data_IF_223294077078
#
_entry.id   IF_223294077078
#
_cell.length_a   1.000
_cell.length_b   1.000
_cell.length_c   1.000
_cell.angle_alpha   90.00
_cell.angle_beta   90.00
_cell.angle_gamma   90.00
#
_symmetry.space_group_name_H-M   'P 1'
#
loop_
_entity.id
_entity.type
_entity.pdbx_description
1 polymer ?
#
# COMPACT_ATOMS: atom_id res chain seq x y z
N UNK A 1 10.50 21.38 -13.10
CA UNK A 1 11.32 21.72 -14.50
C UNK A 1 10.00 22.66 -15.61
N UNK A 2 9.20 22.81 -15.14
CA UNK A 2 8.11 23.87 -16.00
C UNK A 2 7.90 23.23 -17.11
N UNK A 3 7.85 21.61 -17.71
CA UNK A 3 7.60 21.43 -18.95
C UNK A 3 5.93 20.79 -18.75
N UNK A 4 5.55 21.98 -19.13
CA UNK A 4 3.95 21.80 -19.05
C UNK A 4 2.82 20.65 -20.29
N UNK A 5 3.86 20.87 -21.41
CA UNK A 5 3.52 19.98 -22.45
C UNK A 5 3.84 18.37 -22.05
N UNK A 6 4.69 18.29 -21.77
CA UNK A 6 5.23 16.85 -20.85
C UNK A 6 4.19 16.48 -19.72
N UNK A 7 3.91 17.75 -18.66
CA UNK A 7 3.24 17.17 -17.89
C UNK A 7 1.73 16.48 -18.36
N UNK A 8 1.07 17.67 -19.18
CA UNK A 8 -0.11 16.87 -19.89
C UNK A 8 -0.35 15.95 -20.26
N UNK A 9 0.63 15.83 -20.72
CA UNK A 9 1.30 13.91 -21.87
C UNK A 9 1.25 13.08 -20.63
N UNK A 10 1.99 13.23 -19.90
CA UNK A 10 2.30 12.14 -18.77
C UNK A 10 1.27 11.90 -18.25
N UNK A 11 0.53 13.16 -17.68
CA UNK A 11 -0.63 13.27 -16.63
C UNK A 11 -2.21 12.50 -17.72
N UNK A 12 -2.10 12.91 -18.74
CA UNK A 12 -2.86 11.36 -19.71
C UNK A 12 -2.48 10.29 -20.01
N UNK A 13 -1.47 9.82 -19.69
CA UNK A 13 -1.01 8.52 -19.82
C UNK A 13 -1.08 7.78 -18.34
N UNK A 14 -0.80 8.38 -17.08
CA UNK A 14 -1.31 8.22 -16.22
C UNK A 14 -2.84 7.60 -16.11
N UNK A 15 -3.56 7.69 -16.48
CA UNK A 15 -4.72 7.12 -16.61
C UNK A 15 -5.24 5.58 -17.18
N UNK A 16 -3.92 5.26 -17.90
CA UNK A 16 -3.81 4.46 -19.10
C UNK A 16 -5.15 3.11 -18.57
N UNK A 17 -4.62 2.90 -17.16
CA UNK A 17 -4.81 1.61 -16.23
C UNK A 17 -6.46 1.77 -16.79
N UNK A 18 -7.13 2.64 -16.57
CA UNK A 18 -8.61 2.37 -16.94
C UNK A 18 -9.42 1.96 -18.40
N UNK A 19 -7.94 1.75 -19.13
CA UNK A 19 -8.07 1.14 -20.75
C UNK A 19 -7.95 -0.34 -20.57
N UNK A 20 -7.39 -0.81 -19.41
CA UNK A 20 -7.82 -2.39 -18.94
C UNK A 20 -8.44 -2.90 -18.25
N UNK A 21 -9.36 -1.48 -17.05
CA UNK A 21 -10.48 -2.28 -16.16
C UNK A 21 -11.65 -2.30 -16.83
N UNK A 22 -12.05 -3.63 -16.80
CA UNK A 22 -13.32 -4.05 -16.89
C UNK A 22 -14.57 -3.79 -15.99
N UNK A 23 -15.06 -3.36 -15.56
CA UNK A 23 -15.87 -2.76 -14.69
C UNK A 23 -16.99 -4.38 -13.87
N UNK A 24 -17.60 -5.14 -15.00
CA UNK A 24 -18.35 -5.96 -14.91
C UNK A 24 -17.63 -7.87 -14.97
N UNK A 25 -16.44 -7.35 -14.97
CA UNK A 25 -15.33 -8.71 -14.51
C UNK A 25 -15.69 -8.98 -13.18
N UNK A 26 -15.67 -10.32 -13.17
CA UNK A 26 -15.93 -11.09 -12.04
C UNK A 26 -14.43 -12.25 -12.02
N UNK A 27 -14.31 -12.94 -10.58
CA UNK A 27 -13.76 -13.77 -10.37
C UNK A 27 -13.93 -15.00 -10.14
N UNK A 28 -13.51 -16.33 -10.52
CA UNK A 28 -14.14 -17.55 -9.77
C UNK A 28 -13.59 -17.90 -8.73
N UNK A 29 -12.63 -16.50 -7.98
CA UNK A 29 -12.83 -17.38 -6.48
C UNK A 29 -13.78 -16.94 -5.43
N UNK A 30 -14.23 -18.10 -4.63
CA UNK A 30 -15.44 -18.44 -3.59
C UNK A 30 -16.19 -17.71 -3.53
N UNK A 31 -16.97 -17.21 -4.92
CA UNK A 31 -18.19 -16.21 -5.01
C UNK A 31 -18.01 -15.10 -4.45
N UNK A 32 -16.94 -14.92 -4.50
CA UNK A 32 -16.54 -13.12 -3.51
C UNK A 32 -17.37 -12.27 -4.04
N UNK A 33 -18.44 -12.11 -4.91
CA UNK A 33 -19.33 -11.32 -5.40
C UNK A 33 -18.43 -9.66 -5.72
N UNK A 34 -17.26 -9.24 -5.64
CA UNK A 34 -16.37 -8.52 -6.66
C UNK A 34 -16.56 -7.99 -7.73
N UNK A 35 -16.80 -7.10 -8.63
CA UNK A 35 -16.53 -7.30 -9.78
C UNK A 35 -15.66 -5.48 -9.95
N UNK A 36 -15.23 -5.48 -11.15
CA UNK A 36 -14.08 -4.57 -11.74
C UNK A 36 -12.89 -5.19 -11.44
N UNK A 37 -12.18 -5.42 -12.56
CA UNK A 37 -10.87 -6.51 -12.72
C UNK A 37 -10.28 -5.88 -14.11
N UNK A 38 -8.79 -5.76 -13.82
CA UNK A 38 -8.03 -5.80 -14.93
C UNK A 38 -8.24 -7.25 -15.91
N UNK A 39 -7.97 -6.64 -17.01
CA UNK A 39 -8.27 -7.54 -17.96
C UNK A 39 -7.25 -7.39 -19.61
N UNK A 40 -6.97 -8.14 -20.23
CA UNK A 40 -5.93 -8.37 -21.58
C UNK A 40 -7.00 -7.62 -22.43
N UNK A 41 -6.27 -6.25 -23.37
CA UNK A 41 -7.39 -6.08 -24.64
C UNK A 41 -6.23 -6.09 -25.61
N UNK A 42 -6.70 -6.49 -26.95
CA UNK A 42 -6.32 -6.44 -27.79
C UNK A 42 -6.26 -5.47 -28.58
N UNK A 43 -4.84 -5.74 -30.38
CA UNK A 43 -4.72 -4.42 -30.02
C UNK A 43 -6.35 -3.87 -31.21
N UNK A 44 -6.95 -4.31 -31.67
CA UNK A 44 -8.47 -4.27 -32.29
C UNK A 44 -9.52 -3.32 -31.45
N UNK A 45 -8.98 -3.74 -30.01
CA UNK A 45 -9.98 -2.59 -28.93
C UNK A 45 -11.01 -3.87 -28.08
N UNK A 46 -10.49 -5.03 -28.89
CA UNK A 46 -11.80 -5.66 -28.00
C UNK A 46 -11.14 -6.72 -26.82
N UNK A 47 -11.84 -7.27 -26.08
CA UNK A 47 -11.36 -7.68 -24.66
C UNK A 47 -10.80 -9.43 -24.47
N UNK A 48 -9.64 -9.18 -24.12
CA UNK A 48 -9.21 -11.27 -24.36
C UNK A 48 -10.15 -11.08 -22.52
N UNK A 49 -9.66 -12.96 -22.15
CA UNK A 49 -10.00 -12.79 -20.94
C UNK A 49 -9.00 -13.59 -20.26
N UNK A 50 -8.75 -12.78 -19.04
CA UNK A 50 -7.95 -14.25 -17.98
C UNK A 50 -8.56 -14.38 -17.10
N UNK A 51 -8.81 -15.50 -16.17
CA UNK A 51 -9.65 -15.36 -15.05
C UNK A 51 -8.54 -14.27 -13.80
N UNK A 52 -9.09 -13.46 -13.36
CA UNK A 52 -8.40 -12.49 -12.10
C UNK A 52 -7.69 -13.62 -11.45
N UNK A 53 -7.82 -14.77 -11.21
CA UNK A 53 -7.33 -15.52 -10.03
C UNK A 53 -5.84 -16.14 -10.89
N UNK A 54 -6.07 -16.53 -11.79
CA UNK A 54 -4.99 -16.91 -12.46
C UNK A 54 -3.66 -16.11 -12.11
N UNK A 55 -2.51 -17.22 -11.75
CA UNK A 55 -0.84 -16.86 -11.63
C UNK A 55 -1.15 -16.11 -9.69
N UNK A 56 -2.44 -16.66 -9.68
CA UNK A 56 -2.23 -16.11 -8.22
C UNK A 56 -1.89 -17.25 -7.33
N UNK A 57 -1.44 -17.44 -5.66
CA UNK A 57 -1.46 -18.59 -5.27
C UNK A 57 -2.05 -20.20 -5.33
N UNK A 58 -3.63 -19.90 -5.90
CA UNK A 58 -4.50 -21.11 -5.61
C UNK A 58 -4.32 -21.41 -7.29
N UNK A 59 -3.90 -20.73 -7.87
CA UNK A 59 -4.17 -21.56 -9.88
C UNK A 59 -3.10 -21.06 -10.72
N UNK A 60 -2.60 -21.23 -10.91
CA UNK A 60 -1.19 -21.59 -11.77
C UNK A 60 -0.16 -21.02 -11.34
N UNK A 61 0.28 -20.52 -10.27
CA UNK A 61 0.96 -19.38 -9.71
C UNK A 61 2.45 -18.92 -10.82
N UNK A 62 2.71 -20.15 -11.33
CA UNK A 62 4.30 -20.31 -12.13
C UNK A 62 3.54 -19.74 -13.58
N UNK A 63 2.32 -20.18 -13.94
CA UNK A 63 1.96 -19.40 -15.29
C UNK A 63 2.12 -18.05 -15.83
N UNK A 64 2.95 -17.11 -14.72
CA UNK A 64 3.10 -15.82 -15.26
C UNK A 64 4.27 -15.03 -15.10
N UNK A 65 5.52 -16.23 -15.50
CA UNK A 65 7.05 -15.94 -15.39
C UNK A 65 7.57 -15.72 -16.53
N UNK A 66 8.67 -15.27 -17.04
CA UNK A 66 9.12 -15.14 -18.61
C UNK A 66 9.43 -16.50 -18.93
N UNK A 67 8.07 -17.05 -19.52
CA UNK A 67 8.24 -18.07 -20.44
C UNK A 67 7.47 -17.90 -21.95
N UNK A 68 7.80 -18.77 -23.07
CA UNK A 68 6.93 -18.42 -23.61
C UNK A 68 5.39 -18.73 -23.67
N UNK A 69 5.23 -18.98 -22.80
CA UNK A 69 3.37 -19.45 -22.70
C UNK A 69 3.02 -18.69 -21.18
N UNK A 70 3.86 -17.79 -21.16
CA UNK A 70 3.38 -16.59 -20.16
C UNK A 70 1.74 -15.71 -20.45
N UNK A 71 1.31 -15.66 -19.31
CA UNK A 71 0.00 -14.87 -19.65
C UNK A 71 0.14 -13.17 -19.09
N UNK A 72 -0.73 -12.62 -19.23
CA UNK A 72 -0.76 -11.29 -19.31
C UNK A 72 -0.50 -10.36 -18.22
N UNK A 73 0.03 -11.34 -17.22
CA UNK A 73 0.31 -10.60 -16.26
C UNK A 73 1.64 -11.27 -15.80
N UNK A 74 2.83 -10.57 -14.52
CA UNK A 74 3.65 -11.26 -14.51
C UNK A 74 3.90 -11.15 -12.96
N UNK A 75 4.06 -12.70 -12.30
CA UNK A 75 4.35 -13.26 -11.01
C UNK A 75 3.08 -12.51 -10.23
N UNK A 76 1.70 -12.67 -10.71
CA UNK A 76 1.00 -12.00 -9.80
C UNK A 76 -0.34 -12.11 -10.53
N UNK A 77 -1.29 -12.15 -9.74
CA UNK A 77 -3.17 -12.17 -10.55
C UNK A 77 -3.07 -11.40 -10.79
N UNK A 78 -4.65 -10.71 -11.63
CA UNK A 78 -4.85 -9.57 -11.70
C UNK A 78 -6.27 -9.13 -10.37
N UNK A 79 -6.44 -9.77 -9.31
CA UNK A 79 -6.44 -9.79 -8.09
C UNK A 79 -5.14 -8.71 -7.63
N UNK A 80 -4.12 -9.15 -7.51
CA UNK A 80 -3.04 -7.79 -7.32
C UNK A 80 -2.81 -6.75 -8.24
N UNK A 81 -2.82 -7.02 -9.03
CA UNK A 81 -2.31 -5.67 -10.39
C UNK A 81 -3.89 -5.07 -10.29
N UNK A 82 -5.16 -5.32 -9.64
CA UNK A 82 -6.32 -4.43 -9.73
C UNK A 82 -6.04 -3.39 -8.95
N UNK A 83 -4.90 -3.27 -7.66
CA UNK A 83 -5.04 -2.45 -6.07
C UNK A 83 -3.44 -1.53 -6.59
N UNK A 84 -2.93 -1.76 -7.94
CA UNK A 84 -1.85 -0.80 -8.00
C UNK A 84 -2.10 0.13 -9.04
N UNK A 85 -2.81 1.01 -8.51
CA UNK A 85 -3.05 2.29 -8.93
C UNK A 85 -2.38 3.49 -8.16
N UNK A 86 -1.31 3.29 -7.86
CA UNK A 86 -0.51 4.26 -6.24
C UNK A 86 -0.86 5.78 -6.50
N UNK A 87 -0.39 6.49 -7.76
CA UNK A 87 -0.87 8.14 -8.16
C UNK A 87 -2.15 8.45 -8.44
N UNK A 88 -3.06 7.36 -8.26
CA UNK A 88 -4.50 7.77 -8.03
C UNK A 88 -5.77 6.49 -7.19
N UNK A 89 -5.63 6.96 -6.42
CA UNK A 89 -6.09 5.68 -5.43
C UNK A 89 -7.89 6.18 -5.24
N UNK A 90 -7.99 7.78 -5.47
CA UNK A 90 -9.04 7.98 -5.35
C UNK A 90 -10.20 7.62 -6.33
N UNK A 91 -9.76 7.89 -7.69
CA UNK A 91 -10.28 7.45 -8.63
C UNK A 91 -10.83 5.57 -9.00
N UNK A 92 -9.17 4.91 -7.96
CA UNK A 92 -9.29 3.16 -8.10
C UNK A 92 -10.78 3.24 -7.03
N UNK A 93 -10.68 3.55 -5.60
CA UNK A 93 -11.59 3.23 -4.68
C UNK A 93 -13.32 3.54 -5.25
N UNK A 94 -13.34 5.15 -6.19
CA UNK A 94 -14.43 4.84 -6.51
C UNK A 94 -14.50 3.62 -7.57
N UNK A 95 -14.03 3.44 -8.54
CA UNK A 95 -14.38 2.32 -9.28
C UNK A 95 -14.31 0.99 -8.92
N UNK A 96 -13.91 0.70 -7.48
CA UNK A 96 -13.90 -0.43 -6.80
C UNK A 96 -15.28 -0.60 -6.07
N UNK A 97 -16.16 0.75 -6.65
CA UNK A 97 -17.87 0.83 -5.69
C UNK A 97 -17.50 1.63 -4.70
N UNK A 98 -16.63 2.45 -4.20
CA UNK A 98 -16.60 3.38 -3.02
C UNK A 98 -15.65 2.88 -1.66
N UNK A 99 -15.78 3.47 -1.39
CA UNK A 99 -14.88 3.74 0.54
C UNK A 99 -15.48 2.15 1.29
N UNK A 100 -16.68 2.10 1.39
CA UNK A 100 -16.44 0.55 2.07
C UNK A 100 -16.63 -0.48 1.30
N UNK A 101 -16.73 -0.58 -0.35
CA UNK A 101 -16.42 -1.60 -0.91
C UNK A 101 -15.22 -2.17 -1.20
N UNK A 102 -14.27 -1.20 -1.51
CA UNK A 102 -12.88 -0.93 -1.18
C UNK A 102 -12.12 -1.27 0.09
N UNK A 103 -12.60 -1.23 1.15
CA UNK A 103 -11.90 -1.58 2.46
C UNK A 103 -12.42 -3.33 2.62
N UNK A 104 -13.67 -3.46 2.44
CA UNK A 104 -14.26 -5.00 2.52
C UNK A 104 -13.46 -5.74 1.66
N UNK A 105 -13.72 -5.57 0.04
CA UNK A 105 -12.46 -6.24 -0.75
C UNK A 105 -11.11 -5.84 -0.55
N UNK A 106 -10.41 -4.98 -0.15
CA UNK A 106 -9.14 -5.25 0.82
C UNK A 106 -8.66 -6.07 1.67
N UNK A 107 -9.51 -6.46 2.55
CA UNK A 107 -9.85 -7.16 3.80
C UNK A 107 -9.80 -8.49 3.58
N UNK A 108 -10.90 -8.77 2.40
CA UNK A 108 -10.93 -10.02 2.01
C UNK A 108 -9.64 -10.44 1.29
N UNK A 109 -8.69 -9.44 0.79
CA UNK A 109 -7.65 -9.52 -0.51
C UNK A 109 -6.64 -10.12 0.11
N UNK A 110 -6.35 -10.03 1.83
CA UNK A 110 -5.92 -10.20 2.55
C UNK A 110 -5.65 -11.60 3.41
N UNK A 111 -7.30 -11.51 3.81
CA UNK A 111 -7.72 -12.80 4.59
C UNK A 111 -8.24 -13.56 3.55
N UNK A 112 -8.26 -14.27 2.26
CA UNK A 112 -8.73 -14.95 1.74
C UNK A 112 -7.15 -16.00 0.86
N UNK A 113 -6.14 -15.85 1.73
CA UNK A 113 -4.72 -16.18 1.18
C UNK A 113 -4.56 -15.72 -0.39
N UNK A 114 -4.92 -15.14 -0.95
CA UNK A 114 -4.78 -14.46 -2.57
C UNK A 114 -3.45 -13.90 -2.52
N UNK A 115 -3.33 -12.57 -1.73
CA UNK A 115 -1.72 -12.00 -1.32
C UNK A 115 -0.88 -12.69 -0.86
N UNK A 116 0.13 -13.30 -1.33
CA UNK A 116 1.28 -13.68 -1.41
C UNK A 116 2.50 -12.37 -1.28
N UNK A 117 2.90 -12.45 0.27
CA UNK A 117 3.92 -10.96 1.03
C UNK A 117 5.26 -11.82 0.55
N UNK A 118 6.00 -12.67 -0.34
CA UNK A 118 6.93 -13.16 -0.88
C UNK A 118 7.02 -12.34 -2.32
N UNK A 119 6.49 -11.30 -2.69
CA UNK A 119 6.12 -10.56 -3.61
C UNK A 119 6.57 -8.73 -3.79
N UNK A 120 6.70 -8.18 -4.50
CA UNK A 120 6.80 -7.08 -4.23
C UNK A 120 5.90 -6.27 -4.37
N UNK A 121 4.47 -6.90 -5.60
CA UNK A 121 3.51 -5.94 -5.22
C UNK A 121 2.52 -5.66 -4.56
N UNK A 122 2.69 -6.82 -3.17
CA UNK A 122 1.94 -7.39 -2.00
C UNK A 122 2.46 -6.20 -1.13
N UNK A 123 3.26 -4.85 -1.46
CA UNK A 123 3.78 -4.49 -0.45
C UNK A 123 2.59 -3.36 -0.02
N UNK A 124 2.09 -2.67 -1.42
CA UNK A 124 1.51 -1.36 -1.36
C UNK A 124 -0.06 -1.89 -0.41
N UNK A 125 -0.77 -2.89 -1.37
CA UNK A 125 -1.98 -3.32 -0.68
C UNK A 125 -1.92 -2.88 0.99
N UNK A 126 -0.67 -3.47 1.86
CA UNK A 126 -0.77 -3.13 3.09
C UNK A 126 -1.79 -2.25 3.73
N UNK A 127 -0.94 -1.14 2.92
CA UNK A 127 -1.29 -0.03 3.28
C UNK A 127 -2.46 1.05 2.49
N UNK A 128 -2.91 0.23 1.76
CA UNK A 128 -3.62 1.20 1.40
C UNK A 128 -5.00 1.40 1.91
N UNK A 129 -5.08 0.76 3.00
CA UNK A 129 -6.52 1.40 3.97
C UNK A 129 -6.34 2.93 4.63
N UNK A 130 -4.95 3.22 4.36
CA UNK A 130 -4.75 4.90 4.56
C UNK A 130 -5.33 5.76 3.65
N UNK A 131 -5.51 5.04 1.95
CA UNK A 131 -6.27 6.11 0.97
C UNK A 131 -8.14 6.16 1.29
N UNK A 132 -8.54 5.11 2.40
CA UNK A 132 -9.81 4.51 2.71
C UNK A 132 -10.19 5.15 3.59
N UNK A 133 -9.33 6.04 4.34
CA UNK A 133 -9.65 6.52 6.23
C UNK A 133 -9.59 5.30 7.05
N UNK A 134 -8.61 4.30 6.74
CA UNK A 134 -8.77 3.25 7.91
C UNK A 134 -7.38 3.35 8.39
N UNK A 135 -6.34 3.97 8.47
CA UNK A 135 -5.20 3.50 8.75
C UNK A 135 -4.85 2.30 9.82
N UNK A 136 -5.05 2.38 10.48
CA UNK A 136 -5.45 1.56 11.51
C UNK A 136 -5.62 -0.32 11.04
N UNK A 137 -6.78 -0.32 10.33
CA UNK A 137 -6.46 -1.68 9.15
C UNK A 137 -5.06 -1.57 8.76
N UNK A 138 -4.10 -1.03 8.07
CA UNK A 138 -2.89 -1.05 7.63
C UNK A 138 -1.90 -1.45 8.90
N UNK A 139 -1.61 -0.87 10.33
CA UNK A 139 -1.25 -0.70 11.77
C UNK A 139 -1.52 -2.31 11.78
N UNK A 140 -2.49 -3.05 11.77
CA UNK A 140 -2.89 -4.64 12.17
C UNK A 140 -1.90 -5.39 10.97
N UNK A 141 -2.20 -4.98 9.80
CA UNK A 141 -1.93 -5.72 8.16
C UNK A 141 -0.39 -5.73 9.01
N UNK A 142 0.42 -4.82 9.18
CA UNK A 142 1.66 -4.50 9.27
C UNK A 142 2.05 -5.30 10.63
N UNK A 143 1.75 -5.37 11.80
CA UNK A 143 1.93 -5.90 13.10
C UNK A 143 1.87 -7.40 13.15
N UNK A 144 0.67 -8.07 11.75
CA UNK A 144 0.57 -9.54 11.38
C UNK A 144 1.70 -9.88 10.98
N UNK A 145 2.21 -9.42 9.57
CA UNK A 145 3.05 -9.85 8.59
C UNK A 145 4.39 -9.99 8.99
N UNK A 146 4.90 -8.46 9.66
CA UNK A 146 6.22 -8.57 9.81
C UNK A 146 6.80 -9.57 10.76
N UNK A 147 5.94 -10.08 12.20
CA UNK A 147 6.19 -10.80 13.02
C UNK A 147 6.23 -12.12 13.07
N UNK A 148 5.56 -12.33 11.91
CA UNK A 148 5.08 -13.99 11.21
C UNK A 148 5.89 -14.43 10.09
N UNK A 149 6.53 -13.03 9.15
CA UNK A 149 6.87 -13.92 8.19
C UNK A 149 8.06 -13.36 8.08
N UNK A 150 8.85 -12.35 8.98
CA UNK A 150 10.02 -12.03 8.66
C UNK A 150 11.12 -12.57 10.09
N UNK A 151 12.26 -13.09 9.45
CA UNK A 151 12.97 -13.25 11.37
C UNK A 151 14.35 -13.34 10.90
N UNK A 152 15.46 -13.19 11.52
CA UNK A 152 16.95 -13.72 11.28
C UNK A 152 17.69 -14.90 11.13
N UNK A 153 16.86 -15.51 10.82
CA UNK A 153 17.35 -17.23 10.83
C UNK A 153 17.41 -17.31 9.13
N UNK A 154 18.54 -18.35 8.79
CA UNK A 154 18.43 -18.73 7.40
C UNK A 154 16.87 -19.05 7.02
N UNK A 155 16.43 -18.55 5.84
CA UNK A 155 15.20 -18.58 5.34
C UNK A 155 14.25 -18.02 5.90
N UNK A 156 14.26 -16.90 7.17
CA UNK A 156 13.82 -15.77 7.38
C UNK A 156 13.11 -14.97 6.31
N UNK A 157 12.79 -14.72 5.08
CA UNK A 157 12.57 -13.89 4.21
C UNK A 157 11.03 -14.98 4.02
N UNK A 158 9.93 -13.88 3.12
CA UNK A 158 8.91 -15.25 2.72
C UNK A 158 9.07 -15.09 0.90
N UNK A 159 10.13 -14.52 0.90
CA UNK A 159 10.33 -15.14 -0.72
C UNK A 159 11.68 -14.34 -1.13
N UNK A 160 11.94 -14.11 -2.29
CA UNK A 160 13.33 -13.51 -2.52
C UNK A 160 13.39 -11.67 -1.85
N UNK A 161 14.84 -12.07 -1.40
CA UNK A 161 15.18 -10.31 -1.03
C UNK A 161 14.82 -9.58 -2.30
N UNK A 162 15.14 -9.19 -3.39
CA UNK A 162 15.39 -8.93 -4.50
C UNK A 162 16.05 -7.71 -4.61
N UNK A 163 17.36 -7.95 -3.81
CA UNK A 163 17.90 -6.61 -3.55
C UNK A 163 18.03 -5.76 -2.24
N UNK A 164 17.21 -6.17 -1.42
CA UNK A 164 16.87 -5.56 -0.34
C UNK A 164 15.40 -4.93 -0.40
N UNK A 165 14.43 -5.50 -0.94
CA UNK A 165 12.86 -4.97 -1.51
C UNK A 165 12.36 -5.29 -0.45
N UNK A 166 12.70 -7.02 0.32
CA UNK A 166 11.91 -7.48 0.91
C UNK A 166 12.50 -6.48 2.90
N UNK A 167 13.75 -6.74 2.52
CA UNK A 167 14.62 -5.84 3.64
C UNK A 167 14.37 -4.51 3.98
N UNK A 168 13.69 -3.75 2.96
CA UNK A 168 13.72 -2.08 2.63
C UNK A 168 11.90 -2.15 3.50
N UNK A 169 10.96 -3.04 3.08
CA UNK A 169 9.80 -2.83 3.35
C UNK A 169 9.48 -2.87 5.00
N UNK A 170 9.96 -4.27 5.25
CA UNK A 170 9.89 -4.53 6.66
C UNK A 170 10.96 -3.76 7.44
N UNK A 171 11.75 -3.27 7.05
CA UNK A 171 12.73 -1.63 7.82
C UNK A 171 11.23 -0.49 7.65
N UNK A 172 10.95 -0.14 6.62
CA UNK A 172 10.21 1.09 6.44
C UNK A 172 8.57 0.86 7.71
N UNK A 173 7.93 -0.63 7.26
CA UNK A 173 6.94 -1.38 8.17
C UNK A 173 6.90 -0.83 9.72
N UNK A 174 8.28 -1.01 10.26
CA UNK A 174 9.28 -1.38 11.74
C UNK A 174 8.84 0.22 11.94
N UNK A 175 9.63 0.75 11.10
CA UNK A 175 10.02 2.35 11.30
C UNK A 175 8.47 2.99 11.42
N UNK A 176 7.39 2.59 11.31
CA UNK A 176 5.89 3.01 11.47
C UNK A 176 5.93 4.01 9.77
N UNK A 177 6.49 3.41 8.97
CA UNK A 177 6.80 4.92 7.74
C UNK A 177 6.28 3.63 6.54
N UNK A 178 5.48 4.16 5.25
CA UNK A 178 5.96 3.20 4.90
C UNK A 178 5.98 4.30 3.12
N UNK A 179 6.97 4.14 2.47
CA UNK A 179 7.15 5.59 1.65
C UNK A 179 6.44 4.76 -0.16
N UNK A 180 5.43 5.86 -1.12
CA UNK A 180 4.93 6.07 -2.16
C UNK A 180 5.64 6.19 -2.92
N UNK A 181 5.95 5.49 -3.91
CA UNK A 181 7.15 5.73 -4.50
C UNK A 181 6.89 6.91 -6.09
N UNK A 182 7.73 7.74 -6.37
CA UNK A 182 7.47 8.52 -7.02
C UNK A 182 6.70 9.80 -6.26
N UNK A 183 6.62 9.84 -5.14
CA UNK A 183 5.39 10.87 -4.42
C UNK A 183 6.38 11.50 -3.60
N UNK A 184 5.88 12.97 -2.77
CA UNK A 184 6.52 13.31 -1.51
C UNK A 184 5.45 12.62 -0.49
N UNK A 185 5.38 11.31 -0.04
CA UNK A 185 4.10 10.94 0.32
C UNK A 185 5.13 9.46 1.03
N UNK A 186 5.05 9.18 2.73
CA UNK A 186 4.97 8.18 3.53
C UNK A 186 3.84 8.06 4.24
N UNK A 187 3.19 6.86 4.46
CA UNK A 187 2.28 6.23 5.17
C UNK A 187 2.30 5.72 6.33
N UNK A 188 1.78 7.10 7.62
CA UNK A 188 2.16 6.75 8.93
C UNK A 188 1.40 5.45 9.66
N UNK A 189 2.45 4.78 10.03
CA UNK A 189 1.83 3.81 10.86
C UNK A 189 2.05 3.49 12.36
N UNK A 190 1.72 2.31 12.89
CA UNK A 190 2.31 2.08 14.31
C UNK A 190 3.72 1.50 14.55
N UNK A 191 4.89 2.27 14.70
CA UNK A 191 6.33 2.12 15.04
C UNK A 191 6.29 0.78 15.95
N UNK A 192 7.86 -0.30 15.65
CA UNK A 192 7.79 -1.33 16.08
C UNK A 192 8.78 -1.24 16.99
N UNK A 193 9.18 0.17 17.27
CA UNK A 193 10.76 0.74 18.19
C UNK A 193 9.65 1.70 19.37
N UNK A 194 9.99 1.85 20.46
CA UNK A 194 10.02 2.94 21.38
C UNK A 194 9.95 3.70 20.24
N UNK A 195 11.61 4.11 19.66
CA UNK A 195 12.14 5.51 19.37
C UNK A 195 12.64 4.80 18.65
N UNK A 196 12.89 5.39 17.17
CA UNK A 196 14.10 5.38 15.88
C UNK A 196 14.34 6.80 15.53
N UNK A 197 15.62 6.99 15.12
CA UNK A 197 16.13 8.07 14.78
C UNK A 197 17.11 8.00 13.02
N UNK A 198 16.73 8.75 12.26
CA UNK A 198 17.43 8.54 10.75
C UNK A 198 18.03 9.90 10.31
N UNK A 199 19.35 9.80 10.73
CA UNK A 199 20.75 10.70 10.46
C UNK A 199 20.29 11.15 8.69
N UNK A 200 19.80 12.29 8.49
CA UNK A 200 20.54 12.40 6.92
C UNK A 200 21.96 13.13 6.71
N UNK A 201 22.73 12.21 5.75
CA UNK A 201 23.89 12.17 5.84
C UNK A 201 24.64 13.58 5.18
N UNK A 202 23.46 14.36 4.11
CA UNK A 202 23.78 15.17 3.39
C UNK A 202 23.65 16.46 4.17
N UNK A 203 22.28 16.79 4.81
CA UNK A 203 22.15 17.87 6.05
C UNK A 203 22.66 17.73 7.04
N UNK A 204 22.93 16.84 7.64
CA UNK A 204 23.14 16.10 9.54
C UNK A 204 21.97 16.38 10.18
N UNK A 205 20.98 16.93 9.88
CA UNK A 205 19.15 17.18 10.23
C UNK A 205 18.89 15.62 10.31
N UNK A 206 18.35 15.09 11.82
CA UNK A 206 18.02 13.89 12.48
C UNK A 206 16.26 13.52 12.45
N UNK A 207 15.87 12.84 11.48
CA UNK A 207 14.52 12.69 11.50
C UNK A 207 13.79 11.74 12.97
N UNK A 208 13.36 11.99 14.01
CA UNK A 208 12.83 10.81 14.75
C UNK A 208 11.88 10.63 14.90
N UNK A 209 11.50 9.41 15.09
CA UNK A 209 10.09 9.04 14.94
C UNK A 209 9.75 8.43 17.05
N UNK A 210 9.29 9.02 17.36
CA UNK A 210 8.84 8.14 18.83
C UNK A 210 7.56 7.22 18.98
N UNK A 211 7.09 6.43 19.86
CA UNK A 211 6.12 5.47 19.89
C UNK A 211 5.82 5.97 21.55
N UNK A 212 4.65 6.94 21.31
CA UNK A 212 4.46 6.92 22.77
C UNK A 212 3.06 6.06 23.05
N UNK A 213 3.79 5.57 24.70
CA UNK A 213 2.75 4.23 24.68
C UNK A 213 3.53 3.14 24.07
N UNK A 214 4.79 2.46 23.96
CA UNK A 214 5.14 1.34 23.11
C UNK A 214 4.94 0.21 24.01
N UNK A 215 4.30 -0.80 23.57
CA UNK A 215 4.06 -2.01 24.07
C UNK A 215 4.56 -3.12 23.02
N UNK A 216 5.93 -3.37 24.22
CA UNK A 216 6.55 -4.66 23.32
C UNK A 216 5.26 -6.21 23.15
N UNK A 217 4.52 -6.38 23.60
CA UNK A 217 3.17 -7.22 22.92
C UNK A 217 2.64 -6.81 21.94
N UNK A 218 2.60 -5.85 20.97
CA UNK A 218 1.97 -4.89 20.33
C UNK A 218 0.48 -5.56 20.36
N UNK A 219 0.15 -5.17 22.06
CA UNK A 219 -1.65 -5.07 21.96
C UNK A 219 -2.08 -3.18 21.76
N UNK A 220 -0.71 -2.41 21.75
CA UNK A 220 -0.78 -1.28 21.61
C UNK A 220 -0.82 -0.75 20.18
N UNK A 221 -1.79 -1.14 19.31
CA UNK A 221 -0.86 -1.01 17.92
C UNK A 221 -1.83 0.50 17.43
N UNK A 222 -3.03 1.47 17.61
CA UNK A 222 -3.88 2.38 17.25
C UNK A 222 -3.68 3.07 17.20
N UNK A 223 -3.15 4.02 16.47
CA UNK A 223 -3.03 5.73 16.63
C UNK A 223 -3.69 6.13 16.95
N UNK A 224 -3.99 7.17 18.17
CA UNK A 224 -4.68 7.91 18.84
C UNK A 224 -4.42 9.05 18.74
N UNK A 225 -3.17 9.91 18.10
CA UNK A 225 -2.76 11.00 17.80
C UNK A 225 -1.34 10.99 17.66
N UNK A 226 -1.27 11.75 16.25
CA UNK A 226 0.37 11.90 15.87
C UNK A 226 0.64 13.83 16.52
N UNK A 227 1.84 13.90 16.73
CA UNK A 227 2.21 15.44 16.82
C UNK A 227 3.79 15.26 15.88
N UNK A 228 3.65 16.65 15.57
CA UNK A 228 5.28 16.79 14.74
C UNK A 228 5.79 17.76 15.21
N UNK A 229 6.64 17.97 15.90
CA UNK A 229 7.53 18.76 16.34
C UNK A 229 6.35 19.90 17.44
N UNK A 230 5.88 18.95 18.16
CA UNK A 230 4.67 19.30 19.04
C UNK A 230 3.57 19.72 18.88
N UNK A 231 3.07 20.04 17.36
CA UNK A 231 2.11 20.38 17.27
C UNK A 231 1.26 19.38 16.77
N UNK A 232 -0.34 19.47 16.47
CA UNK A 232 -1.22 18.43 16.12
C UNK A 232 -0.83 18.07 14.68
N UNK A 233 -1.06 16.64 14.31
CA UNK A 233 -0.62 16.27 12.78
C UNK A 233 -2.24 15.45 12.62
N UNK A 234 -2.83 15.97 11.88
CA UNK A 234 -3.68 15.01 11.70
C UNK A 234 -3.76 14.15 10.15
N UNK A 235 -2.71 14.40 9.68
CA UNK A 235 -2.67 13.47 7.92
C UNK A 235 -1.99 12.35 8.45
N UNK A 236 -2.93 10.91 7.93
CA UNK A 236 -1.94 10.04 7.97
C UNK A 236 -0.46 9.52 7.13
N UNK A 237 -0.31 10.70 6.51
CA UNK A 237 0.95 10.86 6.00
C UNK A 237 1.64 11.49 6.19
N UNK A 238 2.91 11.67 5.84
CA UNK A 238 4.44 12.91 6.05
C UNK A 238 5.19 13.02 5.30
N UNK A 239 5.32 13.91 4.45
CA UNK A 239 6.46 14.74 3.33
C UNK A 239 7.43 14.20 3.84
N UNK A 240 8.53 14.25 2.51
CA UNK A 240 10.25 13.76 2.71
C UNK A 240 10.71 15.19 3.18
N UNK A 241 10.04 16.01 3.67
CA UNK A 241 10.21 17.06 4.44
C UNK A 241 11.13 16.80 5.58
N UNK A 242 10.46 15.84 6.16
CA UNK A 242 10.53 14.99 7.66
C UNK A 242 12.15 14.34 8.18
N UNK A 243 12.50 14.18 6.65
CA UNK A 243 14.30 13.50 6.51
C UNK A 243 15.07 14.14 6.10
N UNK A 244 14.94 15.62 5.59
CA UNK A 244 15.57 16.28 4.77
C UNK A 244 15.95 17.53 6.33
N UNK A 245 14.76 18.17 6.72
CA UNK A 245 14.54 19.12 7.71
C UNK A 245 14.79 18.15 9.02
N UNK A 246 14.46 17.13 9.04
CA UNK A 246 14.66 16.79 10.94
C UNK A 246 13.27 16.92 11.59
N UNK A 247 13.37 16.74 12.56
CA UNK A 247 12.63 16.71 13.36
C UNK A 247 12.23 15.73 14.17
N UNK A 248 10.80 15.71 15.03
CA UNK A 248 10.14 14.79 16.09
C UNK A 248 8.83 14.43 15.94
N UNK A 249 8.62 13.17 14.67
CA UNK A 249 7.26 12.79 14.86
C UNK A 249 7.01 11.57 15.96
N UNK A 250 6.19 12.34 17.03
CA UNK A 250 5.07 11.47 18.03
C UNK A 250 3.66 10.63 17.81
N UNK A 251 4.31 9.41 18.05
CA UNK A 251 3.15 8.49 17.72
C UNK A 251 2.36 7.91 18.85
N UNK A 252 1.37 8.53 19.27
CA UNK A 252 0.87 7.91 20.48
C UNK A 252 -0.40 6.57 20.30
N UNK A 253 0.12 5.80 21.04
CA UNK A 253 -0.40 4.45 20.88
C UNK A 253 -1.75 3.74 21.56
N UNK A 254 -2.43 3.13 21.47
CA UNK A 254 -3.74 2.89 22.19
C UNK A 254 -4.23 1.18 21.50
N UNK A 255 -4.77 0.82 22.24
CA UNK A 255 -5.57 -1.15 22.42
C UNK A 255 -6.71 -0.60 21.74
N UNK A 256 -7.39 0.17 20.93
CA UNK A 256 -8.53 0.05 20.50
C UNK A 256 -8.54 1.77 19.17
N UNK A 257 -9.14 0.77 18.10
CA UNK A 257 -9.08 1.96 16.91
C UNK A 257 -9.26 3.79 17.26
N UNK A 258 -9.24 4.57 17.00
CA UNK A 258 -9.53 5.90 16.87
C UNK A 258 -9.56 6.15 15.58
N UNK A 259 -10.26 7.74 15.77
CA UNK A 259 -10.31 8.58 14.80
C UNK A 259 -9.55 9.28 14.03
N UNK A 260 -8.00 9.06 14.34
CA UNK A 260 -7.29 9.54 13.73
C UNK A 260 -6.83 9.48 12.12
N UNK A 261 -6.73 10.41 11.63
CA UNK A 261 -6.17 10.17 10.06
C UNK A 261 -7.38 8.94 9.14
N UNK A 262 -8.34 9.41 9.70
CA UNK A 262 -9.61 9.06 9.21
C UNK A 262 -10.47 10.07 8.08
N UNK A 263 -10.04 11.43 7.88
CA UNK A 263 -11.29 12.63 7.37
C UNK A 263 -10.47 12.57 6.07
N UNK A 264 -11.64 12.58 5.24
CA UNK A 264 -10.92 13.26 3.75
C UNK A 264 -10.11 13.95 3.54
N UNK A 265 -9.51 15.13 4.07
CA UNK A 265 -8.68 16.33 4.20
C UNK A 265 -7.11 15.31 5.19
N UNK A 266 -7.28 14.47 5.76
CA UNK A 266 -6.12 13.41 6.00
C UNK A 266 -5.56 12.48 5.52
N UNK A 267 -6.10 12.11 4.07
CA UNK A 267 -5.71 11.07 3.44
C UNK A 267 -4.79 11.52 2.33
N UNK A 268 -3.72 10.45 1.79
CA UNK A 268 -2.57 10.80 1.11
C UNK A 268 -3.22 11.37 0.28
N UNK A 269 -2.63 11.84 -0.89
CA UNK A 269 -3.17 12.63 -2.05
C UNK A 269 -3.26 11.88 -3.43
N UNK A 270 -3.74 12.19 -4.11
CA UNK A 270 -4.44 11.41 -4.96
C UNK A 270 -4.50 12.00 -6.04
N UNK A 271 -4.29 12.40 -7.67
CA UNK A 271 -4.70 12.88 -8.82
C UNK A 271 -6.20 13.22 -8.71
N UNK A 272 -7.16 12.22 -8.86
CA UNK A 272 -8.31 12.67 -8.43
C UNK A 272 -8.56 13.29 -7.09
N UNK A 273 -9.55 13.12 -6.85
CA UNK A 273 -10.30 13.75 -5.66
C UNK A 273 -11.27 13.05 -4.95
N UNK A 274 -10.95 12.59 -3.47
CA UNK A 274 -11.88 11.78 -3.15
C UNK A 274 -13.41 12.64 -2.91
N UNK A 275 -14.11 11.28 -3.18
CA UNK A 275 -15.76 11.37 -3.08
C UNK A 275 -16.09 10.65 -1.99
N UNK A 276 -16.88 10.55 -0.75
CA UNK A 276 -17.18 9.55 0.11
C UNK A 276 -18.84 9.55 -0.30
#
# INVERSE_FOLDING_TARGET
>A
MGHDGDYKKYMKRATNWENLFKLNQTSSWRDSNYTGFLQPRYADGTWAYQDPMFCGPYLQPDACLMDENAKETYEGSSWLYTFYVPHDMAKLITALGGRSRFIDRLSFFHDSGLLNMGNEQAFLPVFQFHYAGRPALSAERAHSYIPRLFNTSVGGLPGNDDSGAMGAFAVFSMLGLYPIHGQDVYLISAPFFKEASIRNRITGNVATIRNINFDPKYKSIYIQNVTRDGKPWTRNWIGHDFFTEGGTLEVTLGDKESTWGTGIQDLPPSVSDYRW
#
